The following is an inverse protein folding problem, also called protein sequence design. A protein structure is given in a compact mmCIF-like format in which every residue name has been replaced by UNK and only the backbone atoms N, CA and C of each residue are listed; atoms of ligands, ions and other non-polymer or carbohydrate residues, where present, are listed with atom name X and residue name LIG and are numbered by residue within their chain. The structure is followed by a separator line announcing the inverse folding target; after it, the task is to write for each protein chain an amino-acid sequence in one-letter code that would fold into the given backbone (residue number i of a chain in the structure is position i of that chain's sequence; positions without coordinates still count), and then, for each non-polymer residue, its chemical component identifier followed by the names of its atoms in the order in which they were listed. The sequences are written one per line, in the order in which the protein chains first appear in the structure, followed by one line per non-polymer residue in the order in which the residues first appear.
data_IF_131283196659
#
_entry.id   IF_131283196659
#
_cell.length_a   1.000
_cell.length_b   1.000
_cell.length_c   1.000
_cell.angle_alpha   90.00
_cell.angle_beta   90.00
_cell.angle_gamma   90.00
#
_symmetry.space_group_name_H-M   'P 1'
#
loop_
_entity.id
_entity.type
_entity.pdbx_description
1 polymer ?
#
# COMPACT_ATOMS: atom_id res chain seq x y z
N UNK A 1 -7.48 -30.19 45.90
CA UNK A 1 -8.01 -28.84 45.95
C UNK A 1 -7.42 -28.10 46.63
N UNK A 2 -6.29 -27.31 45.66
CA UNK A 2 -6.31 -26.45 44.62
C UNK A 2 -5.27 -26.12 44.13
N UNK A 3 -5.46 -26.16 42.35
CA UNK A 3 -4.20 -26.10 41.65
C UNK A 3 -3.43 -24.84 41.64
N UNK A 4 -2.98 -24.41 42.02
CA UNK A 4 -2.54 -22.60 41.26
C UNK A 4 -1.32 -22.44 40.45
N UNK A 5 -2.47 -22.28 39.14
CA UNK A 5 -1.66 -21.73 38.11
C UNK A 5 -0.79 -20.30 38.41
N UNK A 6 -0.25 -20.40 38.10
CA UNK A 6 0.85 -19.13 37.91
C UNK A 6 0.75 -18.73 36.62
N UNK A 7 -0.31 -17.24 36.80
CA UNK A 7 -0.94 -16.81 35.65
C UNK A 7 -0.18 -15.70 35.30
N UNK A 8 0.67 -16.59 34.37
CA UNK A 8 2.07 -15.76 33.16
C UNK A 8 0.86 -14.40 32.44
N UNK A 9 0.37 -13.83 32.67
CA UNK A 9 -0.71 -12.84 32.08
C UNK A 9 -0.54 -11.71 32.41
N UNK A 10 0.61 -10.80 32.55
CA UNK A 10 1.02 -9.48 33.11
C UNK A 10 1.71 -8.96 31.74
N UNK A 11 1.69 -9.38 30.78
CA UNK A 11 2.32 -9.28 29.61
C UNK A 11 1.50 -7.85 28.36
N UNK A 12 0.17 -8.69 28.59
CA UNK A 12 -1.41 -8.06 27.39
C UNK A 12 -1.28 -6.63 27.57
N UNK A 13 -1.01 -5.76 28.61
CA UNK A 13 -1.71 -4.76 29.14
C UNK A 13 -0.84 -3.27 28.31
N UNK A 14 0.80 -3.40 27.81
CA UNK A 14 1.28 -2.59 27.42
C UNK A 14 0.83 -2.18 25.95
N UNK A 15 -0.13 -1.27 25.96
CA UNK A 15 -0.71 -0.36 24.91
C UNK A 15 0.60 -0.04 23.87
N UNK A 16 0.35 -0.30 22.38
CA UNK A 16 1.02 -0.01 21.60
C UNK A 16 1.95 1.30 21.64
N UNK A 17 3.33 0.66 22.08
CA UNK A 17 4.62 2.09 22.44
C UNK A 17 4.53 2.65 21.37
N UNK A 18 4.04 4.07 21.44
CA UNK A 18 3.81 4.86 20.66
C UNK A 18 5.02 5.35 19.15
N UNK A 19 5.50 4.59 18.15
CA UNK A 19 6.60 4.43 17.92
C UNK A 19 6.84 5.77 16.74
N UNK A 20 7.65 6.90 17.32
CA UNK A 20 8.17 8.26 16.20
C UNK A 20 7.37 7.64 15.31
N UNK A 21 6.44 8.42 14.34
CA UNK A 21 6.26 8.24 13.09
C UNK A 21 7.80 8.63 11.99
N UNK A 22 8.40 8.24 11.65
CA UNK A 22 9.46 8.48 10.42
C UNK A 22 9.33 9.54 9.91
N UNK A 23 9.97 10.53 9.53
CA UNK A 23 9.79 11.59 8.67
C UNK A 23 9.65 11.21 7.09
N UNK A 24 8.79 11.46 6.26
CA UNK A 24 8.69 10.90 4.78
C UNK A 24 10.39 11.92 4.27
N UNK A 25 10.74 11.08 3.74
CA UNK A 25 12.09 11.18 2.76
C UNK A 25 11.71 11.76 1.45
N UNK A 26 12.16 13.01 0.93
CA UNK A 26 12.08 13.60 -0.17
C UNK A 26 13.21 12.84 -1.03
N UNK A 27 12.88 11.88 -1.98
CA UNK A 27 13.97 11.42 -2.83
C UNK A 27 14.05 12.23 -4.29
N UNK A 28 15.18 13.10 -4.21
CA UNK A 28 15.59 13.80 -5.74
C UNK A 28 15.99 12.61 -6.78
N UNK A 29 15.30 12.85 -7.82
CA UNK A 29 15.36 12.30 -8.87
C UNK A 29 15.71 12.99 -10.18
N UNK A 30 17.02 12.96 -11.08
CA UNK A 30 17.54 14.05 -11.92
C UNK A 30 16.87 13.75 -13.52
N UNK A 31 16.41 12.38 -13.45
CA UNK A 31 16.33 12.22 -14.87
C UNK A 31 14.87 11.38 -15.10
N UNK A 32 14.08 11.72 -16.03
CA UNK A 32 12.82 10.74 -15.80
C UNK A 32 12.73 9.35 -16.19
N UNK A 33 12.12 9.14 -15.45
CA UNK A 33 11.82 7.65 -15.83
C UNK A 33 12.70 6.54 -14.74
N UNK A 34 13.39 7.48 -14.52
CA UNK A 34 14.23 6.44 -12.87
C UNK A 34 13.59 6.21 -11.90
N UNK A 35 12.89 6.72 -11.40
CA UNK A 35 11.78 6.41 -10.52
C UNK A 35 10.49 6.70 -10.71
N UNK A 36 9.34 5.28 -10.77
CA UNK A 36 8.10 5.29 -11.14
C UNK A 36 7.36 4.89 -9.71
N UNK A 37 6.54 5.20 -9.69
CA UNK A 37 5.18 5.05 -8.83
C UNK A 37 4.20 4.43 -9.09
N UNK A 38 4.09 3.11 -8.54
CA UNK A 38 2.69 2.39 -9.07
C UNK A 38 1.58 2.33 -7.79
N UNK A 39 0.49 2.65 -8.08
CA UNK A 39 -0.19 2.81 -7.34
C UNK A 39 -1.34 2.09 -7.70
N UNK A 40 -2.40 1.24 -6.75
CA UNK A 40 -3.87 -0.03 -7.56
C UNK A 40 -4.48 1.01 -6.08
N UNK A 41 -5.90 1.46 -7.25
CA UNK A 41 -7.18 2.26 -6.50
C UNK A 41 -8.88 1.59 -6.97
N UNK A 42 -9.09 0.90 -5.46
CA UNK A 42 -10.44 0.13 -5.95
C UNK A 42 -10.35 -0.50 -4.75
N UNK A 43 -11.68 -1.30 -4.71
CA UNK A 43 -12.45 -1.85 -5.71
C UNK A 43 -13.29 -0.63 -6.26
N UNK A 44 -13.57 0.03 -7.51
CA UNK A 44 -15.02 0.93 -7.87
C UNK A 44 -15.96 0.16 -8.31
N UNK A 45 -17.53 0.52 -8.43
CA UNK A 45 -18.10 0.12 -8.70
C UNK A 45 -18.06 -0.50 -10.09
N UNK A 46 -18.34 -1.86 -10.75
CA UNK A 46 -18.25 -2.37 -12.01
C UNK A 46 -18.57 -1.32 -13.42
N UNK A 47 -17.56 -1.12 -13.97
CA UNK A 47 -18.02 -0.01 -14.99
C UNK A 47 -18.44 -0.80 -16.12
N UNK A 48 -19.27 -0.41 -17.37
CA UNK A 48 -19.38 -1.69 -18.21
C UNK A 48 -18.58 -2.27 -19.12
N UNK A 49 -17.40 -2.42 -18.96
CA UNK A 49 -16.31 -3.07 -19.67
C UNK A 49 -15.36 -3.98 -18.41
N UNK A 50 -16.57 -4.19 -17.02
CA UNK A 50 -16.11 -5.31 -16.05
C UNK A 50 -14.77 -4.64 -15.29
N UNK A 51 -14.45 -3.35 -15.67
CA UNK A 51 -13.07 -2.64 -14.39
C UNK A 51 -13.41 -2.53 -13.43
N UNK A 52 -12.79 -2.64 -12.72
CA UNK A 52 -12.77 -2.35 -11.12
C UNK A 52 -11.73 -1.89 -10.89
N UNK A 53 -11.01 -1.02 -11.25
CA UNK A 53 -9.81 -1.13 -10.63
C UNK A 53 -9.20 0.08 -11.51
N UNK A 54 -8.37 1.01 -10.79
CA UNK A 54 -8.32 2.04 -11.60
C UNK A 54 -5.94 2.04 -11.33
N UNK A 55 -5.17 1.68 -12.25
CA UNK A 55 -3.68 1.45 -12.07
C UNK A 55 -3.02 3.12 -12.21
N UNK A 56 -2.22 3.67 -11.59
CA UNK A 56 -1.86 4.15 -11.25
C UNK A 56 -0.77 4.55 -11.49
N UNK A 57 0.19 5.05 -12.56
CA UNK A 57 1.52 4.93 -12.75
C UNK A 57 2.29 6.79 -12.81
N UNK A 58 3.03 6.74 -11.74
CA UNK A 58 3.72 8.36 -11.24
C UNK A 58 5.16 8.17 -11.62
N UNK A 59 6.08 8.97 -12.79
CA UNK A 59 7.35 9.44 -12.83
C UNK A 59 7.85 10.65 -11.76
N UNK A 60 8.52 9.89 -10.95
CA UNK A 60 8.91 10.92 -10.01
C UNK A 60 9.34 12.35 -10.52
N UNK A 61 10.12 12.26 -12.06
CA UNK A 61 10.93 13.58 -12.10
C UNK A 61 9.97 14.29 -12.51
N UNK A 62 9.21 13.92 -13.70
CA UNK A 62 8.55 14.86 -14.29
C UNK A 62 7.03 14.97 -13.96
N UNK A 63 6.93 14.12 -12.63
CA UNK A 63 5.42 13.84 -11.91
C UNK A 63 4.37 13.68 -12.59
N UNK A 64 4.50 13.66 -14.22
CA UNK A 64 3.76 12.63 -14.94
C UNK A 64 2.33 11.46 -14.43
N UNK A 65 1.43 11.75 -14.53
CA UNK A 65 0.71 10.38 -14.02
C UNK A 65 0.02 9.69 -15.37
N UNK A 66 0.05 8.82 -15.22
CA UNK A 66 -0.60 7.86 -16.31
C UNK A 66 -1.69 7.04 -15.33
N UNK A 67 -3.00 6.57 -15.75
CA UNK A 67 -3.98 6.12 -15.27
C UNK A 67 -4.45 5.04 -16.29
N UNK A 68 -4.40 4.08 -16.15
CA UNK A 68 -5.18 2.79 -16.74
C UNK A 68 -6.66 1.98 -15.80
N UNK A 69 -6.99 1.31 -16.70
CA UNK A 69 -8.49 0.92 -16.21
C UNK A 69 -8.09 -0.46 -16.28
N UNK A 70 -8.41 -1.29 -15.57
CA UNK A 70 -8.18 -2.93 -14.53
C UNK A 70 -9.17 -3.46 -14.38
N UNK A 71 -9.36 -4.71 -15.02
CA UNK A 71 -10.63 -5.66 -14.19
C UNK A 71 -10.24 -6.58 -12.77
N UNK A 72 -8.68 -6.28 -12.66
CA UNK A 72 -8.61 -7.19 -11.80
C UNK A 72 -7.13 -6.56 -11.24
N UNK A 73 -6.40 -6.89 -9.87
CA UNK A 73 -5.39 -6.29 -9.24
C UNK A 73 -4.24 -7.47 -9.04
N UNK A 74 -4.28 -8.24 -10.19
CA UNK A 74 -3.81 -9.50 -10.31
C UNK A 74 -1.77 -9.14 -10.86
N UNK A 75 -1.26 -9.84 -10.17
CA UNK A 75 0.44 -9.88 -10.81
C UNK A 75 0.30 -9.53 -12.28
N UNK A 76 -0.06 -10.51 -12.67
CA UNK A 76 -0.80 -10.89 -14.32
C UNK A 76 -0.75 -9.74 -14.86
N UNK A 77 -1.67 -9.22 -14.47
CA UNK A 77 -2.90 -8.20 -15.09
C UNK A 77 -1.68 -7.13 -15.30
N UNK A 78 -1.14 -6.44 -14.25
CA UNK A 78 -0.79 -5.35 -14.29
C UNK A 78 0.99 -5.19 -15.03
N UNK A 79 1.80 -6.04 -14.96
CA UNK A 79 2.59 -6.45 -15.72
C UNK A 79 2.60 -6.71 -17.12
N UNK A 80 1.51 -6.84 -17.70
CA UNK A 80 0.99 -7.17 -19.06
C UNK A 80 0.82 -5.92 -19.94
#
# INVERSE_FOLDING_TARGET
MKNGVENTACGAQKGPKTRTKGRWQRYNVGTPLKRIALDILGPFPVTTKDNKYVLVLMDYFTKWPEAVLSPDQEASTVAE
#
